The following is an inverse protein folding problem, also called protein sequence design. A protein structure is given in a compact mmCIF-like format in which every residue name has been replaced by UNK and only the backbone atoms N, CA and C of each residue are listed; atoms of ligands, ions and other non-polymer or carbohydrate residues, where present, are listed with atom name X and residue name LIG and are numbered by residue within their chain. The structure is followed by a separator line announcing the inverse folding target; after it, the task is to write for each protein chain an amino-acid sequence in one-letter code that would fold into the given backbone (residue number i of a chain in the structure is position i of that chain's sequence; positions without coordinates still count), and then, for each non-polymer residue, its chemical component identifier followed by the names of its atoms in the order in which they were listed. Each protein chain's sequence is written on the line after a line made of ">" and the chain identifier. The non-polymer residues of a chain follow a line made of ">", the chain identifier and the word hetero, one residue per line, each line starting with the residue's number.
data_IF_950450274317
#
_entry.id   IF_950450274317
#
_cell.length_a   1.000
_cell.length_b   1.000
_cell.length_c   1.000
_cell.angle_alpha   90.00
_cell.angle_beta   90.00
_cell.angle_gamma   90.00
#
_symmetry.space_group_name_H-M   'P 1'
#
loop_
_entity.id
_entity.type
_entity.pdbx_description
1 polymer ?
#
# COMPACT_ATOMS: atom_id res chain seq x y z
N UNK A 1 11.14 -8.85 -4.59
CA UNK A 1 10.50 -10.05 -5.73
C UNK A 1 10.72 -8.99 -6.86
N UNK A 2 11.12 -9.71 -8.01
CA UNK A 2 11.39 -9.16 -9.19
C UNK A 2 10.00 -9.16 -10.31
N UNK A 3 9.33 -8.13 -10.51
CA UNK A 3 8.10 -7.48 -11.32
C UNK A 3 8.85 -6.81 -12.84
N UNK A 4 8.32 -7.92 -13.78
CA UNK A 4 9.12 -7.51 -15.12
C UNK A 4 7.95 -7.69 -15.92
N UNK A 5 8.45 -6.95 -17.34
CA UNK A 5 7.80 -7.31 -18.94
C UNK A 5 8.68 -8.46 -19.16
N UNK A 6 8.34 -9.41 -20.05
CA UNK A 6 8.84 -10.23 -21.36
C UNK A 6 8.28 -10.59 -22.21
N UNK A 7 8.98 -10.61 -23.11
CA UNK A 7 8.08 -11.43 -23.99
C UNK A 7 7.47 -12.88 -24.00
N UNK A 8 6.56 -13.06 -24.83
CA UNK A 8 5.95 -14.28 -25.04
C UNK A 8 6.59 -15.56 -25.36
N UNK A 9 7.63 -15.87 -25.21
CA UNK A 9 8.66 -17.04 -25.37
C UNK A 9 9.19 -17.71 -23.85
N UNK A 10 9.35 -16.50 -23.10
CA UNK A 10 9.98 -17.21 -22.10
C UNK A 10 9.41 -18.16 -20.91
N UNK A 11 10.76 -19.22 -20.55
CA UNK A 11 9.86 -20.45 -19.66
C UNK A 11 9.69 -20.02 -18.48
N UNK A 12 8.62 -20.00 -18.09
CA UNK A 12 7.85 -20.09 -16.45
C UNK A 12 7.42 -21.08 -16.08
N UNK A 13 7.86 -21.70 -14.75
CA UNK A 13 7.15 -22.73 -13.86
C UNK A 13 5.21 -22.94 -13.74
N UNK A 14 4.90 -21.27 -13.82
CA UNK A 14 3.72 -21.58 -13.62
C UNK A 14 3.26 -20.08 -15.09
N UNK A 15 2.23 -20.47 -15.60
CA UNK A 15 2.01 -20.04 -16.95
C UNK A 15 0.18 -19.20 -16.67
N UNK A 16 -0.18 -17.99 -16.59
CA UNK A 16 -1.31 -17.49 -16.31
C UNK A 16 -1.87 -16.88 -17.36
N UNK A 17 -3.27 -17.34 -17.93
CA UNK A 17 -3.72 -17.13 -19.07
C UNK A 17 -4.87 -16.58 -18.47
N UNK A 18 -5.16 -15.00 -18.15
CA UNK A 18 -6.41 -14.55 -18.59
C UNK A 18 -7.40 -14.26 -19.69
N UNK A 19 -8.68 -15.00 -19.75
CA UNK A 19 -9.34 -15.12 -21.20
C UNK A 19 -10.88 -14.47 -20.23
N UNK A 20 -11.37 -14.29 -21.68
CA UNK A 20 -12.54 -13.75 -22.01
C UNK A 20 -13.79 -14.52 -21.99
N UNK A 21 -15.04 -14.61 -21.72
CA UNK A 21 -16.17 -15.85 -22.12
C UNK A 21 -16.15 -15.55 -23.33
N UNK A 22 -16.84 -16.63 -23.51
CA UNK A 22 -16.78 -17.42 -25.11
C UNK A 22 -16.02 -17.79 -25.84
N UNK A 23 -14.35 -18.07 -25.03
CA UNK A 23 -13.64 -18.31 -25.38
C UNK A 23 -13.95 -20.19 -25.74
N UNK A 24 -13.52 -20.35 -27.01
CA UNK A 24 -13.61 -21.56 -27.45
C UNK A 24 -12.59 -22.34 -28.35
N UNK A 25 -11.53 -21.43 -28.27
CA UNK A 25 -10.00 -21.57 -28.74
C UNK A 25 -8.87 -20.82 -28.16
N UNK A 26 -8.16 -21.35 -28.13
CA UNK A 26 -6.55 -20.83 -27.35
C UNK A 26 -6.27 -19.68 -28.60
N UNK A 27 -6.24 -18.26 -27.69
CA UNK A 27 -5.67 -17.17 -28.86
C UNK A 27 -4.60 -17.49 -29.20
N UNK A 28 -3.81 -16.70 -30.50
CA UNK A 28 -2.53 -17.28 -30.98
C UNK A 28 -1.62 -17.62 -30.34
N UNK A 29 -1.20 -16.40 -29.91
CA UNK A 29 -0.06 -16.00 -28.62
C UNK A 29 -0.07 -16.40 -27.36
N UNK A 30 -1.62 -17.35 -26.74
CA UNK A 30 -1.69 -17.89 -25.70
C UNK A 30 -0.88 -18.94 -25.24
N UNK A 31 -0.50 -19.62 -25.82
CA UNK A 31 0.32 -21.02 -25.97
C UNK A 31 2.25 -20.85 -26.52
N UNK A 32 1.92 -19.43 -27.01
CA UNK A 32 3.87 -19.34 -27.79
C UNK A 32 4.78 -19.78 -26.27
N UNK A 33 5.55 -20.26 -26.86
CA UNK A 33 6.88 -21.28 -26.17
C UNK A 33 6.23 -22.30 -25.08
N UNK A 34 5.20 -22.46 -25.48
CA UNK A 34 5.19 -24.33 -24.88
C UNK A 34 5.28 -25.22 -26.19
N UNK A 35 5.90 -25.86 -25.53
CA UNK A 35 6.11 -27.30 -26.43
C UNK A 35 4.78 -27.93 -26.82
N UNK A 36 4.46 -29.23 -28.72
CA UNK A 36 3.64 -29.51 -28.99
C UNK A 36 2.73 -30.09 -27.80
N UNK A 37 3.22 -30.90 -27.17
CA UNK A 37 2.43 -31.94 -25.91
C UNK A 37 1.60 -30.72 -25.21
N UNK A 38 2.38 -30.02 -24.61
CA UNK A 38 1.45 -28.98 -23.61
C UNK A 38 0.46 -28.18 -24.34
N UNK A 39 0.77 -27.87 -25.78
CA UNK A 39 -0.12 -26.85 -26.16
C UNK A 39 -1.53 -27.40 -26.18
N UNK A 40 -1.81 -29.14 -26.69
CA UNK A 40 -2.55 -29.67 -26.79
C UNK A 40 -2.91 -29.88 -25.85
N UNK A 41 -2.58 -30.21 -24.67
CA UNK A 41 -3.56 -30.40 -22.91
C UNK A 41 -4.54 -28.97 -23.15
N UNK A 42 -3.31 -27.96 -23.12
CA UNK A 42 -4.49 -26.84 -22.79
C UNK A 42 -5.27 -26.20 -23.56
N UNK A 43 -5.50 -27.01 -25.25
CA UNK A 43 -6.20 -26.41 -25.99
C UNK A 43 -7.13 -27.63 -25.77
N UNK A 44 -7.25 -28.50 -25.20
CA UNK A 44 -8.32 -29.79 -25.26
C UNK A 44 -9.20 -29.34 -24.07
N UNK A 45 -8.28 -28.65 -23.18
CA UNK A 45 -9.11 -27.87 -21.34
C UNK A 45 -9.92 -26.62 -21.91
N UNK A 46 -9.35 -25.79 -23.28
CA UNK A 46 -9.61 -24.84 -23.25
C UNK A 46 -11.28 -25.19 -24.45
N UNK A 47 -11.31 -26.10 -25.53
CA UNK A 47 -12.16 -27.08 -26.23
C UNK A 47 -13.49 -27.37 -25.39
N UNK A 48 -12.81 -27.74 -24.02
CA UNK A 48 -13.65 -28.73 -22.54
C UNK A 48 -14.82 -27.70 -23.10
N UNK A 49 -16.01 -27.97 -22.81
CA UNK A 49 -17.30 -27.06 -21.86
C UNK A 49 -17.17 -26.71 -20.84
N UNK A 50 -15.84 -27.31 -20.09
CA UNK A 50 -15.55 -27.15 -18.64
C UNK A 50 -15.14 -25.80 -18.28
N UNK A 51 -14.43 -25.15 -19.16
CA UNK A 51 -13.99 -23.69 -19.18
C UNK A 51 -14.39 -22.35 -20.69
N UNK A 52 -15.27 -21.97 -20.32
CA UNK A 52 -15.99 -20.98 -21.07
C UNK A 52 -15.43 -19.28 -20.76
N UNK A 53 -14.48 -19.33 -19.57
CA UNK A 53 -13.80 -17.94 -19.67
C UNK A 53 -15.08 -17.05 -18.61
N UNK A 54 -15.93 -17.76 -17.99
CA UNK A 54 -16.79 -16.96 -17.00
C UNK A 54 -15.87 -16.53 -16.05
N UNK A 55 -16.53 -14.83 -15.90
CA UNK A 55 -16.31 -14.11 -14.19
C UNK A 55 -15.77 -15.67 -13.44
N UNK A 56 -14.55 -15.37 -12.77
CA UNK A 56 -14.36 -16.19 -11.68
C UNK A 56 -13.76 -17.68 -11.51
N UNK A 57 -14.31 -18.00 -13.00
CA UNK A 57 -13.68 -19.60 -13.56
C UNK A 57 -12.20 -19.75 -13.79
N UNK A 58 -12.08 -20.55 -13.17
CA UNK A 58 -10.44 -21.12 -12.82
C UNK A 58 -10.21 -22.89 -12.86
N UNK A 59 -9.60 -22.96 -14.50
CA UNK A 59 -8.92 -24.52 -14.17
C UNK A 59 -7.33 -24.13 -14.41
N UNK A 60 -6.72 -25.55 -13.88
CA UNK A 60 -4.92 -25.60 -13.76
C UNK A 60 -4.91 -26.87 -14.75
N UNK A 61 -4.52 -26.27 -15.73
CA UNK A 61 -4.03 -28.42 -16.70
C UNK A 61 -2.48 -28.01 -16.34
N UNK A 62 -1.77 -29.37 -15.70
CA UNK A 62 -0.95 -30.06 -15.57
C UNK A 62 0.02 -30.29 -16.75
N UNK A 63 1.03 -29.06 -17.08
CA UNK A 63 1.53 -30.16 -18.20
C UNK A 63 3.28 -30.16 -17.64
N UNK A 64 4.11 -31.24 -18.01
CA UNK A 64 5.44 -31.58 -18.31
C UNK A 64 5.92 -29.85 -18.26
N UNK A 65 6.80 -29.73 -16.54
CA UNK A 65 7.90 -28.70 -16.65
C UNK A 65 6.99 -27.46 -16.19
N UNK A 66 5.62 -27.39 -16.70
CA UNK A 66 4.67 -25.68 -16.61
C UNK A 66 3.42 -26.33 -16.13
N UNK A 67 2.98 -25.08 -15.20
CA UNK A 67 1.48 -25.31 -14.67
C UNK A 67 0.95 -24.23 -15.15
N UNK A 68 -0.06 -24.49 -16.61
CA UNK A 68 -0.84 -23.39 -17.19
C UNK A 68 -1.79 -23.53 -15.89
N UNK A 69 -2.33 -21.80 -15.91
CA UNK A 69 -3.53 -21.68 -14.92
C UNK A 69 -4.60 -20.80 -16.07
N UNK A 70 -5.73 -20.88 -16.10
CA UNK A 70 -6.88 -20.22 -17.14
C UNK A 70 -7.74 -19.60 -15.80
N UNK A 71 -7.79 -18.20 -16.73
CA UNK A 71 -8.57 -17.86 -15.37
C UNK A 71 -9.67 -16.98 -16.40
N UNK A 72 -10.89 -17.00 -15.92
CA UNK A 72 -12.23 -16.76 -16.62
C UNK A 72 -12.14 -14.98 -15.76
N UNK A 73 -12.14 -14.07 -16.92
CA UNK A 73 -12.38 -12.55 -16.77
C UNK A 73 -14.20 -12.02 -16.92
N UNK A 74 -14.80 -12.77 -17.50
CA UNK A 74 -16.34 -12.87 -17.59
C UNK A 74 -16.20 -11.89 -19.08
N UNK A 75 -17.41 -10.86 -19.68
CA UNK A 75 -17.67 -10.64 -20.75
C UNK A 75 -16.21 -9.54 -21.22
N UNK A 76 -15.92 -9.15 -22.03
CA UNK A 76 -14.71 -8.31 -22.65
C UNK A 76 -15.15 -7.03 -22.10
N UNK A 77 -16.29 -6.55 -22.39
CA UNK A 77 -17.21 -5.17 -22.32
C UNK A 77 -16.98 -4.57 -20.76
N UNK A 78 -17.37 -5.57 -19.99
CA UNK A 78 -17.43 -5.43 -18.60
C UNK A 78 -16.34 -5.62 -17.60
N UNK A 79 -15.05 -5.53 -18.46
CA UNK A 79 -13.68 -5.46 -17.76
C UNK A 79 -13.17 -3.79 -17.51
N UNK A 80 -13.94 -3.75 -16.24
CA UNK A 80 -13.04 -2.14 -15.68
C UNK A 80 -12.32 -2.80 -14.84
N UNK A 81 -11.71 -1.47 -13.82
CA UNK A 81 -10.16 -1.64 -13.44
C UNK A 81 -10.56 -2.03 -12.46
N UNK A 82 -11.58 -1.80 -11.79
CA UNK A 82 -11.50 -2.36 -10.55
C UNK A 82 -11.80 -4.18 -10.65
N UNK A 83 -12.57 -5.02 -11.21
CA UNK A 83 -12.94 -6.11 -12.01
C UNK A 83 -10.89 -6.66 -11.80
N UNK A 84 -10.60 -6.09 -12.87
CA UNK A 84 -9.17 -6.40 -13.02
C UNK A 84 -8.32 -6.58 -12.07
N UNK A 85 -8.26 -4.95 -11.56
CA UNK A 85 -7.49 -5.71 -9.99
C UNK A 85 -7.75 -6.65 -9.00
N UNK A 86 -9.37 -6.50 -8.89
CA UNK A 86 -9.56 -7.69 -8.06
C UNK A 86 -9.49 -8.99 -8.42
N UNK A 87 -9.41 -9.21 -9.60
CA UNK A 87 -8.74 -10.73 -10.38
C UNK A 87 -7.43 -10.82 -10.13
N UNK A 88 -6.42 -9.62 -10.61
CA UNK A 88 -5.38 -10.14 -10.17
C UNK A 88 -4.55 -10.17 -8.90
N UNK A 89 -5.61 -9.58 -7.62
CA UNK A 89 -5.29 -10.14 -5.94
C UNK A 89 -5.97 -11.25 -6.14
N UNK A 90 -6.78 -11.98 -6.71
CA UNK A 90 -7.82 -13.39 -6.23
C UNK A 90 -6.45 -14.22 -6.64
N UNK A 91 -6.00 -13.69 -7.89
CA UNK A 91 -4.85 -14.77 -8.38
C UNK A 91 -3.58 -14.74 -7.88
N UNK A 92 -3.26 -13.62 -7.24
CA UNK A 92 -1.93 -13.72 -6.08
C UNK A 92 -2.13 -14.49 -5.30
N UNK A 93 -2.96 -14.06 -4.49
CA UNK A 93 -3.38 -14.80 -3.18
C UNK A 93 -3.89 -16.70 -3.20
N UNK A 94 -3.62 -17.22 -4.37
CA UNK A 94 -4.33 -18.52 -4.75
C UNK A 94 -2.97 -19.01 -5.41
N UNK A 95 -1.66 -18.03 -5.27
CA UNK A 95 -0.42 -18.99 -6.03
C UNK A 95 0.29 -19.07 -4.65
N UNK A 96 1.04 -20.62 -4.81
CA UNK A 96 1.82 -21.18 -3.44
C UNK A 96 3.08 -20.37 -3.57
N UNK A 97 3.77 -19.53 -2.62
CA UNK A 97 4.67 -18.49 -2.52
C UNK A 97 5.92 -20.08 -1.71
N UNK A 98 6.50 -20.11 -3.08
CA UNK A 98 7.74 -21.33 -2.80
C UNK A 98 8.66 -20.46 -3.07
N UNK A 99 9.97 -20.87 -2.82
CA UNK A 99 11.83 -20.19 -2.90
C UNK A 99 11.84 -20.24 -4.43
N UNK A 100 12.02 -19.33 -5.32
CA UNK A 100 12.38 -19.90 -7.05
C UNK A 100 11.29 -19.64 -8.25
N UNK A 101 10.01 -19.92 -7.60
CA UNK A 101 8.90 -19.90 -7.91
C UNK A 101 8.84 -18.69 -9.32
N UNK A 102 8.82 -18.92 -10.74
CA UNK A 102 8.50 -18.20 -11.65
C UNK A 102 7.24 -18.35 -12.58
N UNK A 103 6.74 -17.26 -12.39
CA UNK A 103 5.05 -16.84 -12.60
C UNK A 103 5.42 -15.62 -14.12
N UNK A 104 4.55 -16.17 -15.21
CA UNK A 104 4.48 -15.73 -16.20
C UNK A 104 2.52 -15.28 -16.40
N UNK A 105 2.42 -14.00 -16.46
CA UNK A 105 0.89 -13.72 -16.80
C UNK A 105 0.95 -13.23 -18.35
N UNK A 106 0.57 -13.97 -18.93
CA UNK A 106 0.19 -13.41 -20.70
C UNK A 106 -1.11 -13.07 -20.83
N UNK A 107 -0.99 -11.98 -21.12
CA UNK A 107 -2.38 -11.39 -21.70
C UNK A 107 -2.58 -11.34 -23.01
N UNK A 108 -3.63 -11.54 -23.63
CA UNK A 108 -4.26 -11.71 -24.67
C UNK A 108 -4.86 -10.99 -25.99
N UNK A 109 -5.25 -11.45 -26.76
CA UNK A 109 -6.24 -10.74 -27.20
C UNK A 109 -7.20 -9.72 -26.40
N UNK A 110 -7.64 -8.32 -26.97
CA UNK A 110 -8.39 -7.98 -25.93
C UNK A 110 -8.56 -7.08 -24.52
N UNK A 111 -7.40 -6.97 -24.31
CA UNK A 111 -6.96 -6.59 -23.44
C UNK A 111 -6.15 -5.26 -23.60
N UNK A 112 -6.57 -3.94 -23.16
CA UNK A 112 -5.85 -2.97 -23.15
C UNK A 112 -4.93 -2.60 -21.92
N UNK A 113 -3.91 -1.95 -22.26
CA UNK A 113 -2.53 -1.68 -21.80
C UNK A 113 -3.30 -0.74 -19.74
N UNK A 114 -4.21 -0.09 -20.18
CA UNK A 114 -4.69 -0.35 -18.69
C UNK A 114 -4.86 -1.04 -17.72
N UNK A 115 -5.95 -1.84 -18.12
CA UNK A 115 -6.61 -3.59 -17.87
C UNK A 115 -5.23 -4.18 -17.43
N UNK A 116 -4.47 -4.02 -17.91
CA UNK A 116 -2.88 -5.22 -17.59
C UNK A 116 -2.78 -4.58 -16.38
N UNK A 117 -2.37 -3.07 -16.45
CA UNK A 117 -1.66 -2.46 -15.22
C UNK A 117 -2.42 -2.50 -13.79
N UNK A 118 -3.65 -2.75 -14.17
CA UNK A 118 -4.88 -2.80 -13.12
C UNK A 118 -4.83 -4.12 -12.41
N UNK A 119 -4.49 -4.91 -13.33
CA UNK A 119 -4.50 -6.50 -13.67
C UNK A 119 -3.19 -7.20 -12.42
N UNK A 120 -1.96 -6.15 -12.90
CA UNK A 120 -0.33 -6.30 -11.92
C UNK A 120 -0.80 -5.36 -10.78
N UNK A 121 -1.10 -4.66 -10.81
CA UNK A 121 -1.06 -3.89 -9.30
C UNK A 121 -2.12 -4.69 -8.59
N UNK A 122 -3.43 -5.23 -8.85
CA UNK A 122 -3.74 -6.30 -7.51
C UNK A 122 -3.05 -7.22 -7.48
N UNK A 123 -2.02 -7.86 -8.35
CA UNK A 123 -1.17 -8.77 -7.60
C UNK A 123 -0.37 -8.31 -6.82
N UNK A 124 0.68 -7.16 -7.10
CA UNK A 124 1.76 -6.52 -6.13
C UNK A 124 1.13 -6.34 -4.71
N UNK A 125 -0.38 -5.63 -4.41
CA UNK A 125 -1.13 -4.83 -3.61
C UNK A 125 -1.32 -6.16 -2.64
N UNK A 126 -1.52 -7.63 -3.11
CA UNK A 126 -2.20 -8.87 -2.44
C UNK A 126 -0.64 -9.39 -2.22
N UNK A 127 0.41 -9.17 -2.69
CA UNK A 127 1.30 -9.70 -2.34
C UNK A 127 1.85 -9.51 -1.24
N UNK A 128 1.43 -8.40 -0.17
CA UNK A 128 2.41 -7.86 1.19
C UNK A 128 1.91 -8.95 2.02
N UNK A 129 3.20 -9.49 2.47
CA UNK A 129 2.69 -10.18 4.28
C UNK A 129 3.58 -9.06 5.41
N UNK A 130 3.37 -9.40 6.43
CA UNK A 130 3.91 -8.76 7.82
C UNK A 130 4.48 -9.44 8.32
N UNK A 131 5.84 -9.29 8.46
CA UNK A 131 6.30 -10.63 9.04
C UNK A 131 7.56 -10.30 10.06
N UNK A 132 7.92 -8.87 10.23
CA UNK A 132 8.85 -8.46 10.88
C UNK A 132 8.59 -9.12 12.55
N UNK A 133 7.90 -9.38 12.69
CA UNK A 133 8.09 -10.31 14.74
C UNK A 133 7.37 -11.43 14.80
N UNK A 134 7.78 -12.24 13.83
CA UNK A 134 7.55 -13.59 13.41
C UNK A 134 8.78 -14.63 13.35
N UNK A 135 9.04 -15.66 13.86
CA UNK A 135 10.44 -16.42 13.78
C UNK A 135 9.78 -17.11 12.21
N UNK A 136 10.25 -16.83 11.37
CA UNK A 136 10.12 -17.43 9.94
C UNK A 136 11.35 -18.01 9.65
N UNK A 137 10.90 -19.05 9.24
CA UNK A 137 11.84 -20.25 8.59
C UNK A 137 12.32 -19.69 7.24
N UNK A 138 13.84 -19.31 7.49
CA UNK A 138 14.48 -18.48 6.16
C UNK A 138 14.14 -18.71 5.02
N UNK A 139 13.86 -20.08 5.09
CA UNK A 139 13.60 -20.81 4.04
C UNK A 139 12.12 -20.27 2.81
N UNK A 140 10.85 -19.68 4.24
CA UNK A 140 10.13 -19.61 3.40
C UNK A 140 9.79 -18.34 2.77
N UNK A 141 10.90 -17.56 3.04
CA UNK A 141 11.16 -16.16 2.41
C UNK A 141 12.07 -16.62 1.45
N UNK A 142 10.86 -16.19 0.38
CA UNK A 142 11.33 -16.23 -1.68
C UNK A 142 11.41 -15.01 -2.08
N UNK A 143 13.09 -14.71 -1.55
CA UNK A 143 13.82 -13.30 -2.39
C UNK A 143 13.57 -14.06 -3.85
N UNK A 144 13.40 -15.12 -4.49
CA UNK A 144 13.66 -15.58 -5.54
C UNK A 144 12.29 -15.70 -6.33
N UNK A 145 10.93 -15.25 -5.76
CA UNK A 145 9.51 -15.35 -6.65
C UNK A 145 10.42 -13.96 -7.71
N UNK A 146 9.99 -14.66 -8.85
CA UNK A 146 9.32 -13.56 -10.16
C UNK A 146 8.55 -13.33 -10.57
N UNK A 147 7.80 -12.57 -11.38
CA UNK A 147 6.53 -12.68 -11.38
C UNK A 147 6.85 -11.76 -12.96
N UNK A 148 6.42 -12.37 -14.19
CA UNK A 148 6.62 -11.72 -15.51
C UNK A 148 5.30 -11.31 -15.95
N UNK A 149 4.88 -9.89 -16.45
CA UNK A 149 3.95 -9.61 -17.28
C UNK A 149 4.12 -9.75 -19.02
N UNK A 150 3.69 -10.68 -19.99
CA UNK A 150 3.62 -11.02 -21.08
C UNK A 150 2.11 -10.11 -21.94
N UNK A 151 3.11 -9.61 -22.78
CA UNK A 151 1.78 -8.60 -23.90
C UNK A 151 2.04 -8.33 -24.85
N UNK A 152 1.43 -8.50 -25.86
CA UNK A 152 1.82 -7.96 -27.52
C UNK A 152 2.50 -6.89 -27.51
N UNK A 153 3.66 -6.87 -28.70
CA UNK A 153 4.89 -6.00 -29.38
C UNK A 153 3.79 -4.13 -29.07
N UNK A 154 3.16 -4.09 -29.27
CA UNK A 154 2.64 -2.28 -29.00
C UNK A 154 2.15 -2.38 -27.79
N UNK A 155 1.77 -3.06 -26.70
CA UNK A 155 1.83 -2.79 -25.10
C UNK A 155 3.24 -3.35 -24.27
N UNK A 156 4.41 -3.26 -24.98
CA UNK A 156 5.25 -3.70 -24.03
C UNK A 156 5.67 -2.44 -23.55
N UNK A 157 6.07 -1.30 -24.56
CA UNK A 157 6.56 0.20 -23.66
C UNK A 157 5.41 0.76 -22.80
N UNK A 158 4.73 0.48 -22.81
CA UNK A 158 3.54 1.27 -21.77
C UNK A 158 3.38 0.16 -20.88
N UNK A 159 3.68 -0.89 -21.04
CA UNK A 159 3.72 -1.88 -19.51
C UNK A 159 4.69 -1.49 -18.80
N UNK A 160 5.57 -1.54 -19.64
CA UNK A 160 7.27 -1.43 -18.65
C UNK A 160 6.88 -0.04 -17.87
N UNK A 161 6.63 1.06 -18.33
CA UNK A 161 6.27 2.27 -17.80
C UNK A 161 5.25 2.24 -16.75
N UNK A 162 4.54 1.60 -16.81
CA UNK A 162 3.53 1.57 -15.94
C UNK A 162 3.49 0.74 -15.26
N UNK A 163 4.35 -0.61 -14.90
CA UNK A 163 5.00 -1.51 -14.05
C UNK A 163 5.75 -0.73 -13.60
N UNK A 164 6.47 0.55 -13.65
CA UNK A 164 7.70 0.94 -13.20
C UNK A 164 6.40 1.69 -11.73
N UNK A 165 6.01 2.05 -12.42
CA UNK A 165 4.89 3.63 -11.98
C UNK A 165 4.13 2.69 -10.54
N UNK A 166 3.60 1.52 -10.84
CA UNK A 166 2.66 0.79 -9.91
C UNK A 166 3.28 -0.30 -8.97
N UNK A 167 4.36 -0.47 -9.11
CA UNK A 167 5.62 -0.82 -8.37
C UNK A 167 5.95 0.07 -7.13
N UNK A 168 5.86 1.49 -7.44
CA UNK A 168 6.39 2.81 -6.98
C UNK A 168 5.44 2.79 -5.88
N UNK A 169 3.93 3.25 -6.60
CA UNK A 169 2.96 3.02 -5.78
C UNK A 169 2.56 1.84 -4.60
N UNK A 170 2.96 0.53 -5.22
CA UNK A 170 2.57 -0.40 -4.17
C UNK A 170 3.86 -0.40 -3.12
N UNK A 171 5.04 -0.02 -3.28
CA UNK A 171 6.18 0.27 -2.46
C UNK A 171 5.40 0.94 -1.58
N UNK A 172 4.77 2.32 -1.72
CA UNK A 172 4.09 3.39 -0.39
C UNK A 172 2.93 2.73 0.41
N UNK A 173 2.32 1.45 -0.35
CA UNK A 173 0.95 1.23 0.35
C UNK A 173 1.58 0.19 1.26
N UNK A 174 2.98 -0.61 0.81
CA UNK A 174 3.38 -1.68 1.59
C UNK A 174 3.82 -0.68 2.81
N UNK A 175 4.64 0.27 2.68
CA UNK A 175 5.26 0.82 3.69
C UNK A 175 4.29 1.81 4.78
N UNK A 176 2.90 2.11 4.44
CA UNK A 176 1.97 2.47 5.07
C UNK A 176 1.54 1.56 5.99
N UNK A 177 1.03 0.08 5.01
CA UNK A 177 0.76 -1.15 5.91
C UNK A 177 1.75 -1.43 7.20
N UNK A 178 2.99 -1.48 6.68
CA UNK A 178 4.39 -1.72 7.83
C UNK A 178 3.99 -1.19 9.21
N UNK A 179 4.07 0.28 8.59
CA UNK A 179 3.83 0.93 9.64
C UNK A 179 2.38 0.96 10.85
N UNK A 180 1.33 0.27 9.87
CA UNK A 180 0.31 0.12 10.80
C UNK A 180 0.10 -0.78 11.67
N UNK A 181 1.13 -2.21 11.09
CA UNK A 181 0.96 -3.60 11.79
C UNK A 181 1.81 -3.36 12.76
N UNK A 182 2.76 -2.51 12.68
CA UNK A 182 3.51 -2.57 13.93
C UNK A 182 3.05 -2.51 15.34
N UNK A 183 3.41 -2.79 16.29
CA UNK A 183 2.94 -2.82 17.59
C UNK A 183 3.42 -1.14 18.06
N UNK A 184 2.11 -0.74 18.98
CA UNK A 184 2.28 0.53 19.72
C UNK A 184 3.74 0.58 20.46
N UNK A 185 4.24 -0.36 21.27
CA UNK A 185 5.44 -0.07 21.93
C UNK A 185 6.72 -0.44 20.96
N UNK A 186 6.45 -1.04 19.74
CA UNK A 186 7.75 -0.22 18.64
C UNK A 186 7.34 0.88 17.90
N UNK A 187 5.82 1.29 17.19
CA UNK A 187 5.96 2.19 16.54
C UNK A 187 5.23 3.09 17.72
N UNK A 188 6.53 4.17 18.29
CA UNK A 188 5.30 5.06 19.10
C UNK A 188 5.91 6.56 18.60
N UNK A 189 5.58 7.35 18.77
CA UNK A 189 5.51 9.11 18.03
C UNK A 189 6.77 9.29 18.04
N UNK A 190 8.14 9.23 18.21
CA UNK A 190 9.20 9.27 18.24
C UNK A 190 9.84 8.46 17.74
N UNK A 191 9.38 7.45 17.65
CA UNK A 191 9.84 6.07 16.56
C UNK A 191 9.62 6.58 15.18
N UNK A 192 8.46 6.74 15.09
CA UNK A 192 7.78 7.07 13.74
C UNK A 192 9.12 8.14 13.14
N UNK A 193 8.97 9.02 13.89
CA UNK A 193 9.51 10.42 13.43
C UNK A 193 11.32 9.86 13.10
N UNK A 194 12.06 9.42 14.35
CA UNK A 194 13.54 8.46 13.66
C UNK A 194 13.01 8.03 12.26
N UNK A 195 11.73 7.10 12.04
CA UNK A 195 11.97 6.56 10.68
C UNK A 195 11.95 6.97 9.53
N UNK A 196 11.14 8.25 9.75
CA UNK A 196 10.86 9.45 8.63
C UNK A 196 12.24 10.34 8.61
N UNK A 197 13.24 10.57 9.48
CA UNK A 197 14.06 11.47 9.37
C UNK A 197 15.51 9.97 8.31
N UNK A 198 15.42 9.23 8.69
CA UNK A 198 16.11 7.76 8.72
C UNK A 198 15.70 7.97 6.83
N UNK A 199 14.44 8.07 6.24
CA UNK A 199 13.93 7.95 5.12
C UNK A 199 14.35 9.39 4.18
N UNK A 200 14.09 10.37 4.81
CA UNK A 200 14.08 11.93 4.12
C UNK A 200 16.13 11.73 4.09
N UNK A 201 16.87 11.33 4.80
CA UNK A 201 18.65 11.29 4.50
C UNK A 201 18.68 9.79 4.06
N UNK A 202 18.06 9.41 3.29
CA UNK A 202 18.18 8.88 2.14
C UNK A 202 17.82 8.71 0.82
N UNK A 203 17.43 10.53 0.92
CA UNK A 203 17.25 10.81 -0.35
C UNK A 203 17.20 12.02 -1.01
N UNK A 204 17.58 12.50 -1.93
CA UNK A 204 18.11 14.02 -2.73
C UNK A 204 17.42 15.26 -2.53
N UNK A 205 15.90 15.00 -3.05
CA UNK A 205 14.76 15.70 -2.70
C UNK A 205 13.45 15.93 -2.06
N UNK A 206 13.89 15.18 -0.39
CA UNK A 206 13.25 15.15 0.97
C UNK A 206 14.02 15.74 1.84
N UNK A 207 13.08 16.20 2.71
CA UNK A 207 13.74 16.54 4.28
C UNK A 207 12.43 16.66 4.79
N UNK A 208 12.71 16.13 6.12
CA UNK A 208 12.13 16.25 7.15
C UNK A 208 12.41 16.88 8.36
N UNK A 209 11.30 17.76 9.45
CA UNK A 209 11.49 18.58 10.14
C UNK A 209 10.18 17.57 10.68
N UNK A 210 10.88 17.62 12.14
CA UNK A 210 10.53 17.46 14.07
C UNK A 210 10.14 17.88 14.71
N UNK A 211 8.51 18.19 15.03
CA UNK A 211 8.26 19.12 16.31
C UNK A 211 8.37 18.32 17.16
N UNK A 212 8.94 18.19 18.40
CA UNK A 212 9.22 17.47 19.43
C UNK A 212 8.65 18.33 20.23
N UNK A 213 8.12 17.31 21.63
CA UNK A 213 7.70 17.99 22.61
C UNK A 213 7.51 19.44 23.12
N UNK A 214 8.84 19.71 23.34
CA UNK A 214 9.09 20.64 23.45
C UNK A 214 8.81 22.30 22.67
N UNK A 215 9.18 21.75 21.31
CA UNK A 215 9.03 22.22 20.02
C UNK A 215 6.96 22.63 20.48
N UNK A 216 6.51 21.83 20.40
CA UNK A 216 4.64 22.13 20.41
C UNK A 216 4.68 22.59 21.37
N UNK A 217 5.47 22.76 23.01
CA UNK A 217 4.92 23.70 23.61
C UNK A 217 5.15 24.94 23.06
N UNK A 218 6.37 25.37 23.24
CA UNK A 218 6.88 26.77 22.55
C UNK A 218 5.84 27.57 21.17
N UNK A 219 5.20 26.80 20.62
CA UNK A 219 4.48 26.93 19.76
C UNK A 219 2.98 26.93 20.05
N UNK A 220 2.62 26.70 21.13
CA UNK A 220 1.24 26.24 21.87
C UNK A 220 0.55 25.32 21.21
N UNK A 221 0.60 24.19 20.35
CA UNK A 221 0.23 23.01 19.64
C UNK A 221 -0.30 22.43 20.85
N UNK A 222 -1.80 22.78 21.68
CA UNK A 222 -2.47 22.25 22.67
C UNK A 222 -2.98 21.37 22.38
N UNK A 223 -3.53 21.17 20.80
CA UNK A 223 -4.21 20.07 20.34
C UNK A 223 -3.41 18.62 20.74
N UNK A 224 -2.24 18.97 19.99
CA UNK A 224 -0.94 17.56 20.34
C UNK A 224 -0.46 17.16 21.83
N UNK A 225 -0.41 18.49 22.27
CA UNK A 225 0.06 18.51 24.11
C UNK A 225 -1.19 17.86 25.07
N UNK A 226 -2.46 18.12 24.92
CA UNK A 226 -3.10 17.64 25.55
C UNK A 226 -3.38 16.34 25.18
N UNK A 227 -3.58 15.50 24.16
CA UNK A 227 -3.73 14.21 23.89
C UNK A 227 -2.42 13.10 24.66
N UNK A 228 -1.15 13.79 23.90
CA UNK A 228 -0.12 13.08 24.21
C UNK A 228 0.36 13.08 25.88
N UNK A 229 -0.14 14.39 26.43
CA UNK A 229 0.35 14.32 27.23
C UNK A 229 0.28 13.04 28.67
N UNK A 230 -0.53 12.22 28.98
CA UNK A 230 -0.96 11.54 29.60
C UNK A 230 0.04 10.28 29.38
N UNK A 231 0.91 10.36 28.35
CA UNK A 231 1.65 8.93 28.01
C UNK A 231 3.12 9.91 28.37
N UNK A 232 3.90 8.48 28.76
CA UNK A 232 5.22 8.94 29.01
C UNK A 232 6.35 9.21 27.82
N UNK A 233 5.68 8.34 26.40
CA UNK A 233 6.27 8.85 25.18
C UNK A 233 5.52 9.96 24.67
N UNK A 234 6.28 11.20 24.52
CA UNK A 234 5.50 12.51 24.38
C UNK A 234 4.70 12.01 22.84
N UNK A 235 4.00 13.31 22.26
CA UNK A 235 3.29 13.48 21.41
C UNK A 235 4.58 14.02 19.98
N UNK A 236 4.66 14.36 19.12
CA UNK A 236 5.47 14.95 18.38
C UNK A 236 4.38 15.25 16.77
N UNK A 237 5.25 16.23 16.20
CA UNK A 237 4.53 16.50 14.78
C UNK A 237 5.57 16.34 13.74
N UNK A 238 5.72 15.27 12.54
CA UNK A 238 6.55 15.38 11.81
C UNK A 238 6.01 15.99 10.03
N UNK A 239 6.54 17.19 9.85
CA UNK A 239 6.60 17.64 8.77
C UNK A 239 7.66 17.38 8.02
N UNK A 240 7.21 16.59 6.32
CA UNK A 240 7.84 16.24 4.97
C UNK A 240 7.61 17.04 4.18
N UNK A 241 8.63 17.56 3.40
CA UNK A 241 8.63 18.11 2.18
C UNK A 241 9.62 17.22 1.13
N UNK A 242 8.64 17.16 0.15
CA UNK A 242 9.30 16.78 -1.31
C UNK A 242 9.45 17.49 -2.09
N UNK A 243 10.54 17.52 -3.06
CA UNK A 243 10.83 18.64 -3.97
C UNK A 243 11.14 20.13 -3.58
N UNK A 244 11.74 20.84 -2.66
CA UNK A 244 11.68 22.03 -1.57
C UNK A 244 11.78 23.18 -2.91
N UNK A 245 12.73 22.57 -3.66
CA UNK A 245 13.22 23.71 -4.70
C UNK A 245 12.17 23.78 -5.55
N UNK A 246 11.44 22.84 -5.54
CA UNK A 246 10.31 23.08 -6.76
C UNK A 246 9.38 24.67 -6.71
N UNK A 247 9.40 25.07 -7.82
CA UNK A 247 8.80 26.57 -8.23
C UNK A 247 7.25 27.08 -7.17
N UNK A 248 7.58 28.27 -7.17
CA UNK A 248 7.05 28.56 -5.83
C UNK A 248 5.32 28.93 -6.39
N UNK A 249 5.19 29.27 -7.90
CA UNK A 249 3.99 29.97 -8.23
C UNK A 249 2.93 29.11 -8.51
N UNK A 250 2.78 28.05 -7.79
CA UNK A 250 1.67 27.18 -7.79
C UNK A 250 1.07 26.76 -6.20
N UNK A 251 -0.11 26.68 -5.64
CA UNK A 251 -0.64 26.16 -4.83
C UNK A 251 0.15 24.62 -3.83
N UNK A 252 0.93 24.75 -3.12
CA UNK A 252 1.43 23.74 -2.85
C UNK A 252 0.65 22.95 -1.81
N UNK A 253 0.19 21.44 -2.41
CA UNK A 253 -0.59 20.59 -1.49
C UNK A 253 0.02 20.32 -0.39
N UNK A 254 -0.39 20.14 0.61
CA UNK A 254 -0.16 19.71 2.04
C UNK A 254 -1.08 18.73 2.68
N UNK A 255 -1.02 17.15 2.23
CA UNK A 255 -1.39 16.13 3.16
C UNK A 255 -1.32 15.69 4.80
N UNK A 256 -2.73 15.96 5.49
CA UNK A 256 -2.45 15.84 6.78
C UNK A 256 -2.88 14.34 7.52
N UNK A 257 -2.52 14.02 8.60
CA UNK A 257 -2.56 12.13 8.90
C UNK A 257 -2.72 12.71 10.39
N UNK A 258 -3.49 11.80 10.80
CA UNK A 258 -3.78 10.91 12.41
C UNK A 258 -2.93 10.03 12.41
N UNK A 259 -2.29 10.28 13.56
CA UNK A 259 -1.27 9.45 14.21
C UNK A 259 -1.29 9.38 15.55
N UNK A 260 -2.03 8.51 15.65
CA UNK A 260 -2.31 8.03 17.31
C UNK A 260 -1.96 6.61 17.49
N UNK A 261 -0.68 6.54 17.96
CA UNK A 261 0.16 5.52 17.82
C UNK A 261 -0.27 4.46 18.60
N UNK A 262 -1.00 4.86 19.65
CA UNK A 262 -1.99 3.56 20.44
C UNK A 262 -3.41 4.57 20.80
N UNK A 263 -4.25 4.49 21.01
CA UNK A 263 -5.76 4.83 21.44
C UNK A 263 -6.68 3.90 22.55
N UNK A 264 -6.22 4.32 23.71
CA UNK A 264 -7.22 3.95 24.96
C UNK A 264 -8.40 4.35 25.04
N UNK A 265 -8.52 5.85 24.21
CA UNK A 265 -9.39 6.59 24.92
C UNK A 265 -9.45 7.89 25.94
N UNK A 266 -7.92 7.19 26.47
CA UNK A 266 -7.93 8.18 27.36
C UNK A 266 -8.59 7.77 28.67
N UNK A 267 -8.93 8.68 29.51
CA UNK A 267 -9.96 8.89 30.37
C UNK A 267 -11.04 8.39 30.25
N UNK A 268 -11.99 8.91 28.78
CA UNK A 268 -13.04 8.26 28.38
C UNK A 268 -12.44 6.58 27.90
N UNK A 269 -11.91 6.12 28.56
CA UNK A 269 -11.65 4.36 27.70
C UNK A 269 -12.66 3.75 27.29
N UNK A 270 -11.95 3.16 26.66
CA UNK A 270 -12.44 2.18 25.51
C UNK A 270 -12.79 0.62 26.07
N UNK A 271 -13.95 0.00 25.71
CA UNK A 271 -14.09 -0.90 26.24
C UNK A 271 -12.72 -2.06 25.74
N UNK A 272 -12.52 -3.04 26.43
CA UNK A 272 -11.32 -3.83 26.26
C UNK A 272 -11.33 -4.71 24.78
N UNK A 273 -12.70 -5.05 24.43
CA UNK A 273 -13.23 -5.90 23.23
C UNK A 273 -12.80 -4.74 21.87
N UNK A 274 -12.24 -5.09 21.12
CA UNK A 274 -10.81 -4.29 20.13
C UNK A 274 -10.47 -3.16 20.25
N UNK A 275 -9.97 -2.90 21.54
CA UNK A 275 -9.32 -1.64 21.97
C UNK A 275 -7.44 -2.24 21.50
N UNK A 276 -7.11 -3.69 21.00
CA UNK A 276 -5.66 -3.87 20.74
C UNK A 276 -5.67 -3.98 18.89
N UNK A 277 -6.99 -3.41 18.48
CA UNK A 277 -6.69 -3.05 17.30
C UNK A 277 -6.40 -1.43 16.82
N UNK A 278 -6.25 -1.22 17.85
CA UNK A 278 -5.94 1.00 18.19
C UNK A 278 -4.78 1.05 17.85
N UNK A 279 -3.87 0.34 17.59
CA UNK A 279 -2.15 0.18 17.20
C UNK A 279 -2.68 1.56 15.58
N UNK A 280 -3.66 0.55 15.00
CA UNK A 280 -4.15 0.94 13.27
C UNK A 280 -4.61 2.46 13.72
N UNK A 281 -5.02 3.12 14.95
CA UNK A 281 -5.21 4.74 14.74
C UNK A 281 -4.08 5.89 14.03
N UNK A 282 -3.21 5.19 13.81
CA UNK A 282 -1.99 5.89 13.39
C UNK A 282 -2.13 5.93 11.31
N UNK A 283 -3.58 5.17 10.93
CA UNK A 283 -2.45 4.98 9.56
C UNK A 283 -2.71 5.92 9.08
N UNK A 284 -3.80 6.67 9.46
CA UNK A 284 -3.79 8.36 8.57
C UNK A 284 -2.75 8.95 8.46
N UNK A 285 -1.62 9.08 9.36
CA UNK A 285 0.01 9.24 9.29
C UNK A 285 1.07 8.46 8.50
N UNK A 286 0.88 6.90 8.88
CA UNK A 286 1.41 5.93 7.77
C UNK A 286 0.77 6.23 6.62
N UNK A 287 -0.21 6.68 6.26
CA UNK A 287 -0.77 6.85 4.50
C UNK A 287 -0.04 8.00 3.97
N UNK A 288 0.37 9.21 4.93
CA UNK A 288 0.91 10.20 4.39
C UNK A 288 2.25 9.63 4.63
N UNK A 289 2.87 9.18 4.84
CA UNK A 289 4.30 8.84 4.67
C UNK A 289 4.43 7.77 3.57
N UNK A 290 3.84 6.88 3.18
CA UNK A 290 3.39 5.71 2.40
C UNK A 290 3.23 6.49 0.91
N UNK A 291 2.94 7.91 1.31
CA UNK A 291 2.31 8.60 0.19
C UNK A 291 3.59 9.18 -0.03
N UNK A 292 4.36 10.05 0.37
CA UNK A 292 5.61 10.51 0.38
C UNK A 292 6.21 9.56 -0.18
N UNK A 293 6.83 8.29 0.22
CA UNK A 293 7.49 7.19 -0.93
C UNK A 293 7.13 6.78 -1.58
N UNK A 294 5.76 6.90 -2.20
CA UNK A 294 5.41 6.75 -3.54
C UNK A 294 5.43 8.11 -4.80
N UNK A 295 5.72 9.89 -4.14
CA UNK A 295 5.61 10.71 -4.58
C UNK A 295 7.22 10.52 -5.10
N UNK A 296 8.19 10.40 -4.24
CA UNK A 296 9.71 9.85 -4.02
C UNK A 296 9.60 9.34 -5.40
N UNK A 297 9.15 7.96 -4.88
CA UNK A 297 9.79 6.80 -6.20
C UNK A 297 9.29 6.89 -7.30
N UNK A 298 7.95 7.44 -7.42
CA UNK A 298 6.71 7.99 -9.20
C UNK A 298 8.12 9.32 -9.73
N UNK A 299 9.09 9.51 -9.27
CA UNK A 299 9.82 10.91 -9.36
C UNK A 299 8.69 12.35 -9.51
N UNK A 300 7.92 12.33 -9.08
CA UNK A 300 6.75 13.16 -8.87
C UNK A 300 7.41 14.77 -8.56
N UNK A 301 7.83 15.61 -9.40
CA UNK A 301 8.19 16.69 -9.97
C UNK A 301 7.94 18.06 -9.04
N UNK A 302 6.74 18.01 -8.25
CA UNK A 302 6.34 19.47 -7.77
C UNK A 302 6.65 19.60 -6.19
N UNK A 303 6.53 20.19 -5.96
CA UNK A 303 6.60 20.40 -3.94
C UNK A 303 5.62 20.09 -3.39
N UNK A 304 5.33 18.79 -2.16
CA UNK A 304 4.82 18.56 -1.81
C UNK A 304 5.01 18.60 -0.14
N UNK A 305 3.73 18.73 0.37
CA UNK A 305 4.21 18.35 2.16
C UNK A 305 3.12 17.28 2.57
N UNK A 306 4.01 16.80 3.95
CA UNK A 306 2.88 16.01 4.09
C UNK A 306 3.33 16.38 6.11
N UNK A 307 2.35 16.13 6.34
CA UNK A 307 2.12 16.70 8.92
C UNK A 307 1.85 14.97 8.84
N UNK A 308 2.49 14.85 9.36
CA UNK A 308 1.84 13.29 10.96
C UNK A 308 1.81 14.00 11.92
N UNK A 309 0.33 14.38 12.62
CA UNK A 309 0.29 14.57 13.99
C UNK A 309 0.13 13.74 15.02
N UNK A 310 0.93 12.84 15.67
CA UNK A 310 1.74 11.86 16.31
C UNK A 310 1.75 12.18 18.04
N UNK A 311 0.81 11.42 18.67
CA UNK A 311 0.27 11.47 20.07
C UNK A 311 0.21 9.72 19.99
N UNK A 312 0.52 9.51 21.51
CA UNK A 312 -0.09 7.86 22.32
C UNK A 312 -1.21 8.53 23.01
N UNK A 313 -2.26 8.19 22.85
CA UNK A 313 -3.76 8.51 23.76
C UNK A 313 -3.83 8.09 24.97
N UNK A 314 -3.48 7.96 26.16
CA UNK A 314 -3.38 7.26 27.25
C UNK A 314 -3.81 7.61 28.77
N UNK A 315 -4.68 6.67 29.53
CA UNK A 315 -4.83 7.20 30.44
C UNK A 315 -3.71 7.50 31.38
N UNK A 316 -3.79 8.63 32.65
CA UNK A 316 -2.42 8.70 33.26
C UNK A 316 -2.83 9.72 34.03
N UNK A 317 -1.82 10.37 35.13
CA UNK A 317 -2.37 11.23 36.06
C UNK A 317 -2.15 12.67 35.46
N UNK A 318 -1.36 13.12 34.41
CA UNK A 318 -1.42 14.05 33.34
C UNK A 318 -2.08 14.38 32.58
N UNK A 319 -2.81 13.30 32.41
CA UNK A 319 -4.13 12.79 31.16
C UNK A 319 -4.73 13.99 30.82
N UNK A 320 -5.62 14.56 29.64
CA UNK A 320 -6.75 15.56 29.79
C UNK A 320 -7.85 14.40 29.99
N UNK A 321 -8.59 15.43 30.52
CA UNK A 321 -10.34 14.99 31.00
C UNK A 321 -11.25 15.84 30.39
N UNK A 322 -12.79 14.97 30.34
CA UNK A 322 -13.58 15.61 29.88
C UNK A 322 -13.96 16.87 30.90
N UNK A 323 -14.28 18.08 30.00
CA UNK A 323 -14.63 19.44 31.31
C UNK A 323 -13.32 20.11 30.61
N UNK A 324 -12.26 19.56 30.76
CA UNK A 324 -11.06 20.44 30.04
C UNK A 324 -11.22 21.18 28.95
N UNK A 325 -10.41 22.91 29.44
CA UNK A 325 -10.23 23.17 28.20
C UNK A 325 -9.14 24.17 27.74
N UNK A 326 -8.73 23.85 26.33
CA UNK A 326 -7.42 24.14 25.80
C UNK A 326 -7.34 24.96 24.79
N UNK A 327 -5.93 25.84 24.38
CA UNK A 327 -5.65 26.42 23.26
C UNK A 327 -4.84 25.70 22.15
N UNK A 328 -5.73 25.45 21.01
CA UNK A 328 -5.17 25.04 19.48
C UNK A 328 -4.05 25.85 19.46
N UNK A 329 -3.14 25.42 18.32
CA UNK A 329 -2.15 26.40 17.58
C UNK A 329 -2.87 27.40 16.88
N UNK A 330 -4.05 27.31 16.58
CA UNK A 330 -4.69 28.44 15.75
C UNK A 330 -5.17 29.42 16.89
N UNK A 331 -4.57 29.13 17.92
CA UNK A 331 -5.42 30.55 18.93
C UNK A 331 -6.59 30.39 19.84
N UNK A 332 -7.45 28.90 19.03
CA UNK A 332 -9.27 28.81 19.09
C UNK A 332 -9.01 28.19 20.67
N UNK A 333 -9.92 28.06 21.33
CA UNK A 333 -10.08 26.74 22.53
C UNK A 333 -11.08 25.71 21.82
N UNK A 334 -10.34 24.31 22.89
CA UNK A 334 -11.51 23.45 22.29
C UNK A 334 -12.01 22.97 23.95
N UNK A 335 -13.24 22.75 24.05
CA UNK A 335 -13.76 21.86 25.45
C UNK A 335 -14.02 20.84 24.98
N UNK A 336 -13.04 20.01 25.92
CA UNK A 336 -13.17 18.44 25.92
C UNK A 336 -14.60 18.29 26.52
N UNK A 337 -15.61 16.96 25.62
CA UNK A 337 -16.76 16.30 25.95
C UNK A 337 -16.12 15.06 25.99
N UNK A 338 -15.06 14.67 25.47
CA UNK A 338 -14.50 12.79 25.81
C UNK A 338 -13.25 13.16 25.08
N UNK A 339 -12.15 12.38 25.60
CA UNK A 339 -10.87 11.81 25.33
C UNK A 339 -10.65 11.05 24.46
N UNK A 340 -11.59 10.55 23.79
CA UNK A 340 -11.83 9.52 22.73
C UNK A 340 -11.88 10.02 21.36
N UNK A 341 -12.20 11.37 21.49
CA UNK A 341 -12.57 12.23 20.17
C UNK A 341 -11.10 13.08 20.17
N UNK A 342 -9.21 12.43 20.59
CA UNK A 342 -8.53 13.06 20.41
C UNK A 342 -8.07 13.19 19.00
N UNK A 343 -8.32 12.07 17.88
CA UNK A 343 -7.86 12.26 16.64
C UNK A 343 -7.96 13.59 16.19
N UNK A 344 -9.32 14.66 16.30
CA UNK A 344 -9.75 15.80 15.90
C UNK A 344 -8.68 16.91 16.56
N UNK A 345 -8.54 16.80 17.84
CA UNK A 345 -7.58 17.58 18.50
C UNK A 345 -6.14 17.73 18.03
N UNK A 346 -5.35 16.62 17.96
CA UNK A 346 -4.39 16.86 17.07
C UNK A 346 -4.41 17.32 15.39
N UNK A 347 -5.80 16.54 14.64
CA UNK A 347 -5.90 17.66 13.58
C UNK A 347 -5.65 18.75 13.37
N UNK A 348 -6.28 19.40 14.86
CA UNK A 348 -6.77 20.66 14.40
C UNK A 348 -5.30 21.68 14.46
N UNK A 349 -4.20 21.38 15.03
CA UNK A 349 -2.59 21.77 15.22
C UNK A 349 -2.26 21.83 13.91
N UNK A 350 -2.29 20.46 13.14
CA UNK A 350 -1.40 19.67 12.04
C UNK A 350 -2.51 20.68 10.63
N UNK A 351 -3.67 20.92 10.38
CA UNK A 351 -3.93 21.64 9.49
C UNK A 351 -4.10 23.10 9.68
N UNK A 352 -3.70 23.67 10.60
CA UNK A 352 -3.52 25.09 11.17
C UNK A 352 -2.15 25.28 10.46
N UNK A 353 -0.99 24.29 10.68
CA UNK A 353 0.04 24.29 10.69
C UNK A 353 0.64 24.36 9.14
N UNK A 354 -0.38 23.57 8.14
CA UNK A 354 -0.89 22.97 6.46
C UNK A 354 -1.01 24.60 6.17
N UNK A 355 -1.37 25.43 6.80
CA UNK A 355 -1.96 26.76 6.06
C UNK A 355 -0.80 27.67 5.96
N UNK A 356 0.32 27.69 6.43
CA UNK A 356 1.04 28.57 6.85
C UNK A 356 1.82 28.49 5.53
#
# INVERSE_FOLDING_TARGET
>A
MNWANSEFDEACEHLLIPLFEGVSRAPNNALSGLGRSQRNLVKEAISSDEFGGKKGQRMVVWTPGCRVILIGMGEKDSLGHRLARNTGARVMASLSKKKGLSVCVRFTSGWTGERMLDFAEGMMLRDYEFLEHQEIDKEHISDQWSVQFQASPRHQESLREGLRRIHAIAGGVHLARDLGNEPANVLYPMEYARRAEEWAASKNNASVEVYDWDRLQELGMGGLINVGKGSDRKPCMVLFTLNPDADEGIQRPCIVGKGITFDTGGISIKPTGGMWDMKYDMCGAATVFGLMEALHATGYGRRVNGIACLAENMPGSGAYRPGDVFKTYSGKTIEVFSTDAEGRNVLADGLWKAGE
#
